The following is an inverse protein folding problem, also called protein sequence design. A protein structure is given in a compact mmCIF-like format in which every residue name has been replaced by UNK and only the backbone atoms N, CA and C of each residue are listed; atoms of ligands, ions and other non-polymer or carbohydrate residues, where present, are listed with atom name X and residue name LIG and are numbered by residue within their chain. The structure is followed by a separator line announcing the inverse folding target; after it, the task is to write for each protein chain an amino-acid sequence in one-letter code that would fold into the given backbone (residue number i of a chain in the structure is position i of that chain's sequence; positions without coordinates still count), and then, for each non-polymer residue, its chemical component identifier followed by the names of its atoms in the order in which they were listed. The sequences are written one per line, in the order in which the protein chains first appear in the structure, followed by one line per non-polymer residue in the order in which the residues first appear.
data_IF_443379112311
#
_entry.id   IF_443379112311
#
_cell.length_a   1.000
_cell.length_b   1.000
_cell.length_c   1.000
_cell.angle_alpha   90.00
_cell.angle_beta   90.00
_cell.angle_gamma   90.00
#
_symmetry.space_group_name_H-M   'P 1'
#
loop_
_entity.id
_entity.type
_entity.pdbx_description
1 polymer ?
#
# COMPACT_ATOMS: atom_id res chain seq x y z
N UNK A 1 -29.88 -53.31 -14.00
CA UNK A 1 -28.84 -53.14 -12.96
C UNK A 1 -28.92 -51.93 -12.51
N UNK A 2 -28.99 -51.37 -11.41
CA UNK A 2 -29.30 -50.47 -10.63
C UNK A 2 -27.71 -49.63 -10.17
N UNK A 3 -27.30 -48.54 -10.93
CA UNK A 3 -25.68 -47.84 -10.13
C UNK A 3 -26.02 -47.54 -8.56
N UNK A 4 -25.03 -48.13 -8.25
CA UNK A 4 -25.12 -48.01 -6.32
C UNK A 4 -24.51 -46.47 -5.92
N UNK A 5 -24.67 -45.87 -5.04
CA UNK A 5 -24.79 -44.27 -4.86
C UNK A 5 -23.04 -44.72 -4.63
N UNK A 6 -22.47 -45.11 -3.51
CA UNK A 6 -20.53 -45.50 -3.94
C UNK A 6 -19.96 -45.16 -4.87
N UNK A 7 -20.38 -45.75 -6.28
CA UNK A 7 -19.84 -45.63 -7.07
C UNK A 7 -20.11 -44.19 -7.67
N UNK A 8 -21.45 -43.67 -7.83
CA UNK A 8 -21.41 -42.28 -7.84
C UNK A 8 -20.62 -41.10 -7.34
N UNK A 9 -20.27 -41.14 -5.95
CA UNK A 9 -19.55 -40.29 -5.21
C UNK A 9 -17.99 -40.94 -5.53
N UNK A 10 -17.48 -41.65 -5.67
CA UNK A 10 -16.48 -41.62 -6.41
C UNK A 10 -16.27 -41.09 -7.57
N UNK A 11 -16.93 -41.16 -8.81
CA UNK A 11 -16.87 -40.19 -9.91
C UNK A 11 -16.93 -38.88 -9.42
N UNK A 12 -17.45 -38.70 -8.62
CA UNK A 12 -17.66 -36.78 -8.13
C UNK A 12 -16.29 -36.56 -7.67
N UNK A 13 -15.89 -37.32 -6.53
CA UNK A 13 -14.62 -37.19 -6.02
C UNK A 13 -13.41 -37.19 -7.17
N UNK A 14 -13.21 -38.29 -8.01
CA UNK A 14 -12.20 -38.20 -8.89
C UNK A 14 -12.79 -36.49 -10.03
N UNK A 15 -13.70 -36.60 -10.57
CA UNK A 15 -13.62 -34.93 -10.98
C UNK A 15 -13.03 -33.78 -10.15
N UNK A 16 -13.35 -34.01 -8.98
CA UNK A 16 -13.20 -32.77 -8.10
C UNK A 16 -11.57 -32.67 -8.02
N UNK A 17 -11.07 -33.83 -7.95
CA UNK A 17 -9.63 -34.20 -7.68
C UNK A 17 -9.20 -34.09 -9.50
N UNK A 18 -9.42 -33.82 -10.57
CA UNK A 18 -8.86 -34.05 -11.49
C UNK A 18 -9.20 -31.97 -11.90
N UNK A 19 -10.25 -31.61 -11.51
CA UNK A 19 -10.21 -30.08 -11.65
C UNK A 19 -9.30 -29.31 -10.56
N UNK A 20 -8.95 -29.66 -9.29
CA UNK A 20 -8.05 -29.50 -8.29
C UNK A 20 -6.63 -29.15 -9.34
N UNK A 21 -5.96 -30.53 -9.44
CA UNK A 21 -5.00 -30.46 -10.17
C UNK A 21 -4.84 -29.63 -11.91
N UNK A 22 -5.92 -29.23 -12.46
CA UNK A 22 -6.30 -28.22 -13.79
C UNK A 22 -5.96 -27.27 -13.06
N UNK A 23 -6.51 -26.79 -12.09
CA UNK A 23 -6.15 -25.72 -11.27
C UNK A 23 -4.95 -24.79 -11.10
N UNK A 24 -4.40 -26.51 -10.83
CA UNK A 24 -2.52 -25.72 -9.83
C UNK A 24 -1.49 -25.64 -11.04
N UNK A 25 -2.63 -25.92 -12.66
CA UNK A 25 -1.46 -26.23 -13.60
C UNK A 25 -1.03 -24.50 -14.20
N UNK A 26 -1.58 -23.96 -13.70
CA UNK A 26 -1.77 -22.51 -13.97
C UNK A 26 -0.25 -21.78 -13.53
N UNK A 27 0.68 -22.18 -14.33
CA UNK A 27 2.03 -21.21 -14.05
C UNK A 27 2.04 -19.82 -14.46
N UNK A 28 2.09 -18.74 -12.85
CA UNK A 28 1.68 -17.24 -12.93
C UNK A 28 2.98 -16.90 -13.68
N UNK A 29 3.06 -17.08 -15.15
CA UNK A 29 4.27 -16.38 -15.50
C UNK A 29 4.22 -14.69 -15.47
N UNK A 30 4.96 -13.98 -13.81
CA UNK A 30 5.16 -12.92 -13.78
C UNK A 30 6.52 -12.81 -14.97
N UNK A 31 5.67 -11.81 -16.24
CA UNK A 31 6.71 -11.01 -16.99
C UNK A 31 7.10 -9.97 -15.86
N UNK A 32 8.09 -10.25 -15.74
CA UNK A 32 9.50 -9.18 -15.24
C UNK A 32 9.02 -7.76 -16.26
N UNK A 33 8.39 -6.94 -15.60
CA UNK A 33 8.68 -5.71 -16.31
C UNK A 33 10.10 -5.25 -16.35
N UNK A 34 10.60 -5.29 -17.85
CA UNK A 34 11.76 -4.72 -17.89
C UNK A 34 11.84 -3.21 -17.77
N UNK A 35 12.58 -2.79 -16.77
CA UNK A 35 12.86 -1.60 -16.16
C UNK A 35 13.95 -1.17 -16.98
N UNK A 36 13.88 -0.62 -18.34
CA UNK A 36 14.34 0.08 -18.89
C UNK A 36 13.96 0.92 -20.24
N UNK A 37 13.41 1.85 -19.71
CA UNK A 37 13.41 3.42 -20.72
C UNK A 37 14.08 4.53 -19.97
N UNK A 38 15.26 5.07 -20.29
CA UNK A 38 14.99 6.58 -19.21
C UNK A 38 14.67 7.31 -19.09
N UNK A 39 14.04 7.83 -18.16
CA UNK A 39 12.98 9.14 -18.02
C UNK A 39 13.45 10.15 -18.99
N UNK A 40 12.98 10.58 -19.76
CA UNK A 40 13.66 11.70 -20.13
C UNK A 40 13.45 13.14 -19.28
N UNK A 41 14.31 13.10 -18.75
CA UNK A 41 14.27 14.68 -17.70
C UNK A 41 13.96 15.86 -18.45
N UNK A 42 12.58 16.32 -17.97
CA UNK A 42 12.80 18.08 -18.70
C UNK A 42 13.90 19.08 -17.62
N UNK A 43 14.34 19.56 -18.54
CA UNK A 43 15.05 20.82 -18.09
C UNK A 43 14.56 21.84 -17.90
N UNK A 44 15.04 21.49 -16.05
CA UNK A 44 14.80 22.92 -15.38
C UNK A 44 15.24 23.85 -15.32
N UNK A 45 14.91 25.12 -15.96
CA UNK A 45 15.08 26.34 -16.16
C UNK A 45 15.70 26.97 -14.70
N UNK A 46 16.50 27.43 -14.43
CA UNK A 46 16.75 27.57 -12.74
C UNK A 46 16.64 29.64 -12.42
N UNK A 47 15.28 29.92 -12.05
CA UNK A 47 14.94 30.95 -11.09
C UNK A 47 14.25 30.99 -10.07
N UNK A 48 14.71 30.68 -9.21
CA UNK A 48 14.78 31.83 -7.75
C UNK A 48 13.40 32.38 -6.97
N UNK A 49 13.70 31.64 -5.45
CA UNK A 49 12.47 32.13 -4.78
C UNK A 49 12.51 30.72 -3.90
N UNK A 50 12.62 30.51 -2.42
CA UNK A 50 12.40 30.23 -1.39
C UNK A 50 11.13 29.63 -1.98
N UNK A 51 10.71 28.63 -2.40
CA UNK A 51 8.47 28.75 -2.35
C UNK A 51 8.41 27.31 -0.97
N UNK A 52 8.23 28.11 0.20
CA UNK A 52 7.58 27.47 0.91
C UNK A 52 6.03 26.61 0.44
N UNK A 53 6.17 26.31 -0.78
CA UNK A 53 4.71 25.68 -0.91
C UNK A 53 4.92 24.18 -1.01
N UNK A 54 3.94 23.44 -0.59
CA UNK A 54 4.47 21.92 -0.18
C UNK A 54 4.50 20.97 -1.15
N UNK A 55 3.53 21.82 -2.35
CA UNK A 55 3.72 21.27 -3.89
C UNK A 55 3.26 21.76 -4.79
N UNK A 56 4.43 22.32 -6.26
CA UNK A 56 4.04 23.01 -7.29
C UNK A 56 2.83 22.56 -7.80
N UNK A 57 1.96 21.10 -8.07
CA UNK A 57 1.52 20.57 -8.26
C UNK A 57 0.62 19.20 -7.91
N UNK A 58 -0.62 18.91 -8.36
CA UNK A 58 -1.17 17.42 -7.63
C UNK A 58 -0.32 16.81 -8.48
N UNK A 59 -0.05 16.56 -9.20
CA UNK A 59 1.38 15.45 -9.99
C UNK A 59 2.56 15.25 -8.55
N UNK A 60 2.92 16.21 -8.62
CA UNK A 60 4.39 16.64 -7.31
C UNK A 60 3.67 15.70 -6.08
N UNK A 61 2.47 15.68 -5.65
CA UNK A 61 1.73 15.15 -4.29
C UNK A 61 1.78 14.21 -4.93
N UNK A 62 1.20 13.53 -5.81
CA UNK A 62 1.04 12.27 -5.94
C UNK A 62 2.51 11.45 -5.74
N UNK A 63 3.43 11.74 -6.48
CA UNK A 63 4.65 11.44 -6.32
C UNK A 63 5.19 11.27 -5.14
N UNK A 64 5.19 12.22 -4.32
CA UNK A 64 5.37 12.58 -2.93
C UNK A 64 4.70 11.35 -2.11
N UNK A 65 3.36 10.91 -2.62
CA UNK A 65 2.62 10.02 -1.75
C UNK A 65 3.22 8.88 -2.00
N UNK A 66 3.68 8.67 -2.78
CA UNK A 66 3.93 7.75 -3.59
C UNK A 66 5.37 6.87 -3.13
N UNK A 67 6.30 7.60 -3.34
CA UNK A 67 6.96 7.70 -2.72
C UNK A 67 7.71 8.02 -0.60
N UNK A 68 6.52 8.44 0.19
CA UNK A 68 6.32 8.34 1.20
C UNK A 68 5.83 6.83 1.49
N UNK A 69 4.49 6.89 1.15
CA UNK A 69 4.07 5.26 1.05
C UNK A 69 4.77 4.18 0.78
N UNK A 70 5.34 3.95 -0.37
CA UNK A 70 6.12 2.53 -0.82
C UNK A 70 7.61 2.82 0.26
N UNK A 71 8.07 3.77 0.65
CA UNK A 71 9.45 3.53 1.88
C UNK A 71 9.18 3.01 3.31
N UNK A 72 7.71 3.47 3.75
CA UNK A 72 7.33 3.00 4.83
C UNK A 72 6.86 1.00 4.62
N UNK A 73 6.34 1.01 3.37
CA UNK A 73 5.91 -0.18 3.01
C UNK A 73 7.29 -1.06 3.04
N UNK A 74 8.04 -0.59 2.59
CA UNK A 74 9.16 -1.56 2.65
C UNK A 74 10.19 -1.48 3.45
N UNK A 75 9.90 -0.50 4.38
CA UNK A 75 10.68 -1.02 6.09
C UNK A 75 9.59 -1.83 7.04
N UNK A 76 8.57 -1.71 6.06
CA UNK A 76 7.61 -2.77 7.03
C UNK A 76 8.27 -3.89 6.64
N UNK A 77 8.32 -4.34 5.39
CA UNK A 77 8.82 -5.82 4.81
C UNK A 77 9.62 -6.01 5.62
N UNK A 78 10.71 -5.17 5.51
CA UNK A 78 12.15 -5.50 5.63
C UNK A 78 12.13 -5.65 7.50
N UNK A 79 11.49 -5.10 8.15
CA UNK A 79 11.43 -5.37 9.64
C UNK A 79 10.21 -6.53 9.95
N UNK A 80 9.89 -6.97 9.23
CA UNK A 80 8.88 -8.34 9.55
C UNK A 80 9.05 -9.38 10.53
N UNK A 81 10.38 -9.34 10.28
CA UNK A 81 10.86 -10.65 10.94
C UNK A 81 12.35 -10.39 11.47
N UNK A 82 13.05 -10.38 12.19
CA UNK A 82 11.94 -10.36 13.66
C UNK A 82 11.31 -9.17 13.48
N UNK A 83 10.38 -8.85 14.50
CA UNK A 83 9.33 -7.99 14.55
C UNK A 83 9.78 -6.20 14.50
N UNK A 84 10.51 -5.61 13.98
CA UNK A 84 10.51 -4.04 14.46
C UNK A 84 10.40 -3.18 14.02
N UNK A 85 9.48 -3.28 13.09
CA UNK A 85 8.94 -2.39 11.99
C UNK A 85 8.25 -0.67 12.59
N UNK A 86 7.27 -0.96 14.16
CA UNK A 86 7.28 0.12 15.14
C UNK A 86 8.32 1.08 15.50
N UNK A 87 9.38 0.65 15.83
CA UNK A 87 10.59 1.13 16.21
C UNK A 87 11.63 1.93 14.96
N UNK A 88 11.71 1.01 13.98
CA UNK A 88 12.60 1.24 12.74
C UNK A 88 11.85 2.25 11.71
N UNK A 89 10.64 2.02 11.62
CA UNK A 89 10.09 2.82 10.50
C UNK A 89 9.15 4.12 10.92
N UNK A 90 9.06 3.92 12.14
CA UNK A 90 8.16 5.11 12.64
C UNK A 90 8.29 6.67 12.20
N UNK A 91 9.78 7.06 11.71
CA UNK A 91 9.99 8.11 10.20
C UNK A 91 9.11 8.66 9.36
N UNK A 92 9.00 7.49 8.63
CA UNK A 92 8.78 6.87 7.41
C UNK A 92 7.09 6.74 7.33
N UNK A 93 6.31 6.18 8.55
CA UNK A 93 5.56 6.34 8.73
C UNK A 93 4.53 7.62 9.01
N UNK A 94 5.16 8.60 10.04
CA UNK A 94 5.12 9.53 10.27
C UNK A 94 5.31 10.45 9.49
N UNK A 95 5.91 10.21 8.00
CA UNK A 95 6.09 11.27 7.40
C UNK A 95 5.01 11.07 6.10
N UNK A 96 5.07 10.03 5.96
CA UNK A 96 3.37 9.73 4.78
C UNK A 96 2.23 10.07 5.67
N UNK A 97 2.03 9.69 6.86
CA UNK A 97 0.64 10.53 7.53
C UNK A 97 0.80 11.92 7.61
N UNK A 98 1.66 12.58 7.85
CA UNK A 98 1.86 13.81 7.82
C UNK A 98 1.87 14.52 6.65
N UNK A 99 1.84 14.02 5.42
CA UNK A 99 1.22 14.51 3.99
C UNK A 99 -0.09 14.35 3.97
N UNK A 100 -1.11 13.76 4.67
CA UNK A 100 -1.98 13.46 4.73
C UNK A 100 -2.84 14.28 5.55
N UNK A 101 -1.80 14.40 6.27
CA UNK A 101 -2.61 15.56 7.88
C UNK A 101 -2.62 17.13 7.24
N UNK A 102 -1.56 17.69 6.15
CA UNK A 102 -1.28 18.54 5.35
C UNK A 102 -2.38 18.70 4.45
N UNK A 103 -2.79 17.70 3.60
CA UNK A 103 -3.58 17.68 2.85
C UNK A 103 -5.46 18.22 3.17
N UNK A 104 -5.15 17.41 4.62
CA UNK A 104 -6.97 17.42 5.16
C UNK A 104 -7.42 18.92 5.52
N UNK A 105 -6.56 18.97 6.64
CA UNK A 105 -6.02 20.27 7.13
C UNK A 105 -5.69 21.70 6.63
N UNK A 106 -4.88 21.72 5.96
CA UNK A 106 -4.20 22.94 5.67
C UNK A 106 -5.10 23.25 4.48
N UNK A 107 -6.37 24.27 4.63
CA UNK A 107 -7.14 24.68 3.49
C UNK A 107 -6.41 25.97 3.74
N UNK A 108 -5.15 26.82 3.85
CA UNK A 108 -5.04 28.34 3.71
C UNK A 108 -4.44 27.95 2.32
N UNK A 109 -3.32 27.18 1.95
CA UNK A 109 -2.82 27.21 0.96
C UNK A 109 -3.62 26.38 -0.98
N UNK A 110 -3.59 27.63 -1.76
CA UNK A 110 -4.39 27.11 -2.76
C UNK A 110 -4.25 25.71 -3.94
N UNK A 111 -2.80 25.57 -3.74
CA UNK A 111 -2.67 24.10 -4.68
C UNK A 111 -3.19 23.17 -3.37
N UNK A 112 -2.83 22.98 -2.24
CA UNK A 112 -3.20 22.46 -1.22
C UNK A 112 -5.21 21.96 -1.61
N UNK A 113 -5.74 23.03 -1.64
CA UNK A 113 -7.08 23.09 -1.71
C UNK A 113 -7.37 22.46 -3.45
N UNK A 114 -6.66 22.83 -4.18
CA UNK A 114 -7.11 22.21 -5.61
C UNK A 114 -7.06 20.62 -6.06
N UNK A 115 -5.88 20.20 -5.23
CA UNK A 115 -5.48 18.86 -5.12
C UNK A 115 -6.45 17.97 -4.18
N UNK A 116 -6.75 18.30 -3.09
CA UNK A 116 -7.51 18.30 -2.27
C UNK A 116 -9.01 17.83 -3.24
N UNK A 117 -9.98 18.98 -3.72
CA UNK A 117 -11.02 18.69 -4.72
C UNK A 117 -10.69 17.73 -5.57
N UNK A 118 -9.38 17.64 -6.84
CA UNK A 118 -8.96 16.71 -7.03
C UNK A 118 -9.56 15.26 -7.10
N UNK A 119 -8.78 14.87 -5.26
CA UNK A 119 -8.57 13.83 -5.41
C UNK A 119 -9.88 13.16 -4.35
N UNK A 120 -9.81 14.03 -3.39
CA UNK A 120 -10.80 14.16 -2.44
C UNK A 120 -12.05 14.24 -2.67
N UNK A 121 -12.56 14.98 -3.88
CA UNK A 121 -14.12 15.40 -4.06
C UNK A 121 -14.95 14.49 -5.10
N UNK A 122 -15.90 13.49 -4.62
CA UNK A 122 -17.24 12.54 -4.70
C UNK A 122 -16.73 11.77 -6.50
N UNK A 123 -18.15 10.71 -5.46
CA UNK A 123 -18.30 9.78 -6.41
C UNK A 123 -17.30 8.21 -6.91
N UNK A 124 -15.92 8.75 -7.09
CA UNK A 124 -15.48 7.46 -7.28
C UNK A 124 -14.15 7.12 -5.74
N UNK A 125 -13.74 5.55 -5.62
CA UNK A 125 -13.18 5.41 -4.86
C UNK A 125 -11.74 6.37 -4.78
N UNK A 126 -11.04 7.31 -3.43
CA UNK A 126 -10.06 7.95 -3.77
C UNK A 126 -9.22 7.23 -3.29
N UNK A 127 -8.18 6.97 -4.49
CA UNK A 127 -6.64 6.21 -4.08
C UNK A 127 -6.17 6.49 -3.64
N UNK A 128 -5.98 7.86 -3.36
CA UNK A 128 -5.08 8.48 -2.11
C UNK A 128 -5.85 7.96 -0.86
N UNK A 129 -7.15 8.23 -0.61
CA UNK A 129 -7.40 8.24 0.73
C UNK A 129 -7.50 6.32 1.47
N UNK A 130 -7.70 5.73 0.39
CA UNK A 130 -6.93 4.71 0.20
C UNK A 130 -5.43 3.89 0.41
N UNK A 131 -4.86 4.59 -0.44
CA UNK A 131 -3.40 4.07 0.16
C UNK A 131 -3.18 4.95 1.57
N UNK A 132 -3.65 6.11 2.37
CA UNK A 132 -3.49 6.05 3.47
C UNK A 132 -4.05 5.69 4.45
N UNK A 133 -4.84 5.24 4.73
CA UNK A 133 -5.85 4.22 5.27
C UNK A 133 -5.13 2.69 5.00
N UNK A 134 -4.46 2.78 4.24
CA UNK A 134 -3.68 0.82 4.44
C UNK A 134 -2.37 1.18 4.98
N UNK A 135 -1.71 2.30 4.80
CA UNK A 135 -0.56 2.84 5.51
C UNK A 135 -0.71 2.75 7.38
N UNK A 136 -2.19 3.54 7.69
CA UNK A 136 -2.51 3.58 8.71
C UNK A 136 -3.01 2.28 9.55
N UNK A 137 -3.97 1.05 8.87
CA UNK A 137 -4.23 0.09 9.00
C UNK A 137 -2.99 -0.94 9.27
N UNK A 138 -1.88 -1.01 8.03
CA UNK A 138 -0.76 -1.39 8.62
C UNK A 138 -0.01 -1.46 10.31
N UNK A 139 0.20 0.37 10.68
CA UNK A 139 0.37 0.57 11.76
C UNK A 139 -0.60 0.40 13.10
N UNK A 140 -1.85 -0.06 12.76
CA UNK A 140 -2.38 -0.31 14.15
C UNK A 140 -2.96 -1.43 14.28
N UNK A 141 -2.70 -2.23 12.71
CA UNK A 141 -3.02 -3.90 13.31
C UNK A 141 -1.21 -3.94 14.11
N UNK A 142 -0.35 -3.44 13.71
CA UNK A 142 0.85 -3.76 14.28
C UNK A 142 0.61 -2.98 16.02
N UNK A 143 0.12 -2.59 16.33
CA UNK A 143 -0.27 -1.93 17.77
C UNK A 143 1.02 -1.03 17.84
N UNK A 144 1.31 -0.45 16.98
CA UNK A 144 2.29 0.64 17.06
C UNK A 144 2.39 2.02 17.81
N UNK A 145 0.91 2.04 18.03
CA UNK A 145 0.06 3.12 18.58
C UNK A 145 -0.08 3.05 20.12
N UNK A 146 0.25 1.63 20.25
CA UNK A 146 0.61 1.32 22.14
C UNK A 146 1.58 1.66 22.65
N UNK A 147 1.64 2.60 23.86
CA UNK A 147 2.66 3.33 24.56
C UNK A 147 3.80 2.30 24.73
N UNK A 148 5.38 2.65 24.46
CA UNK A 148 6.52 1.77 24.53
C UNK A 148 6.29 1.44 26.08
N UNK A 149 6.49 -0.09 26.20
CA UNK A 149 6.02 -0.55 27.28
C UNK A 149 4.69 -2.30 27.64
N UNK A 150 5.18 -2.86 26.21
CA UNK A 150 6.07 -4.35 26.72
C UNK A 150 6.21 -5.30 25.05
N UNK A 151 7.34 -5.58 25.43
CA UNK A 151 7.80 -5.86 23.65
C UNK A 151 7.78 -7.10 23.63
N UNK A 152 6.30 -7.57 24.18
CA UNK A 152 6.21 -9.24 24.50
C UNK A 152 4.71 -9.49 24.04
N UNK A 153 3.76 -8.69 23.69
CA UNK A 153 2.22 -8.84 23.04
C UNK A 153 2.74 -9.23 21.58
N UNK A 154 3.31 -8.66 20.85
CA UNK A 154 3.39 -8.55 19.22
C UNK A 154 4.03 -9.60 18.46
N UNK A 155 4.10 -11.21 19.06
CA UNK A 155 4.15 -12.85 18.90
C UNK A 155 2.52 -13.28 18.78
N UNK A 156 1.44 -12.18 19.66
CA UNK A 156 0.21 -12.98 19.03
C UNK A 156 -0.65 -12.69 18.37
N UNK A 157 -0.33 -12.32 17.44
CA UNK A 157 -1.23 -11.85 16.02
C UNK A 157 -1.05 -13.06 14.75
N UNK A 158 -0.26 -13.09 14.68
CA UNK A 158 0.48 -13.93 13.32
C UNK A 158 0.91 -15.66 13.69
N UNK A 159 0.89 -16.45 14.70
CA UNK A 159 1.07 -17.84 14.69
C UNK A 159 -0.37 -18.48 15.43
#
# INVERSE_FOLDING_TARGET
MKPSTRTACFMVFLATLLFVERTLATEFQFHTPQLSEPVSTPSVHPDDGRDDRPWENCTNLLETIAEATSMFELCALMNAKPFTMCMNCAEMYGSGIGIFYQLTTNTTDPASRLCRHQFFSSTKVSIVDKTFTHIQDLWTSASCDGEAGNSTIFVCALC
#
